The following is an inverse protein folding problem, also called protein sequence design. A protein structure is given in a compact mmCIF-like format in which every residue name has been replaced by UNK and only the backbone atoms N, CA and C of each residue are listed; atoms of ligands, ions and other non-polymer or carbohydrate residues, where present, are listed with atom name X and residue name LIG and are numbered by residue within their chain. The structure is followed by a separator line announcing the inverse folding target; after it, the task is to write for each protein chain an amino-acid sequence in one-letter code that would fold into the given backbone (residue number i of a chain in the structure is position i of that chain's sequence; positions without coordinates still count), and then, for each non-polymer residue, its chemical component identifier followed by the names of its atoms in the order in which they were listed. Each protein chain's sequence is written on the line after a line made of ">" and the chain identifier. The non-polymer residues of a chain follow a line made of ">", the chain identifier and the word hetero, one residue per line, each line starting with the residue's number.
data_IF_944544053553
#
_entry.id   IF_944544053553
#
_cell.length_a   1.000
_cell.length_b   1.000
_cell.length_c   1.000
_cell.angle_alpha   90.00
_cell.angle_beta   90.00
_cell.angle_gamma   90.00
#
_symmetry.space_group_name_H-M   'P 1'
#
loop_
_entity.id
_entity.type
_entity.pdbx_description
1 polymer ?
#
# COMPACT_ATOMS: atom_id res chain seq x y z
N UNK A 1 4.33 25.38 2.90
CA UNK A 1 4.35 25.23 4.50
C UNK A 1 3.23 26.69 4.87
N UNK A 2 2.33 26.21 5.75
CA UNK A 2 1.34 26.52 6.47
C UNK A 2 1.86 26.77 7.88
N UNK A 3 1.88 27.75 8.71
CA UNK A 3 1.88 27.34 9.91
C UNK A 3 0.69 27.47 10.73
N UNK A 4 0.23 26.49 11.38
CA UNK A 4 -1.32 25.65 12.10
C UNK A 4 -0.95 26.03 14.06
N UNK A 5 -2.11 26.59 14.17
CA UNK A 5 -1.82 26.80 16.13
C UNK A 5 -2.94 25.68 16.56
N UNK A 6 -2.79 24.86 17.63
CA UNK A 6 -3.41 24.13 18.06
C UNK A 6 -2.96 24.00 19.86
N UNK A 7 -3.57 24.44 20.70
CA UNK A 7 -3.36 24.25 21.87
C UNK A 7 -2.06 25.01 22.32
N UNK A 8 -2.00 25.95 21.98
CA UNK A 8 -0.78 27.07 22.38
C UNK A 8 0.59 26.58 21.78
N UNK A 9 0.43 25.46 20.71
CA UNK A 9 1.69 24.73 19.95
C UNK A 9 1.44 25.10 18.19
N UNK A 10 2.78 25.30 17.77
CA UNK A 10 2.72 25.90 16.15
C UNK A 10 3.40 24.92 15.54
N UNK A 11 2.47 24.23 14.22
CA UNK A 11 2.79 23.42 13.54
C UNK A 11 3.63 23.56 12.11
N UNK A 12 4.08 23.01 11.33
CA UNK A 12 4.74 23.57 9.97
C UNK A 12 3.66 22.31 9.00
N UNK A 13 3.36 22.77 8.96
CA UNK A 13 2.27 21.70 7.70
C UNK A 13 2.33 21.96 6.24
N UNK A 14 1.76 21.13 5.31
CA UNK A 14 1.08 21.20 4.34
C UNK A 14 -0.11 22.31 3.87
N UNK A 15 -0.30 23.24 2.80
CA UNK A 15 -1.24 24.29 2.98
C UNK A 15 -2.50 23.41 2.47
N UNK A 16 -2.34 22.41 2.09
CA UNK A 16 -3.63 21.84 1.32
C UNK A 16 -4.10 20.28 1.70
N UNK A 17 -3.90 20.05 3.18
CA UNK A 17 -4.54 18.86 3.95
C UNK A 17 -6.39 19.25 4.34
N UNK A 18 -6.84 18.27 3.87
CA UNK A 18 -8.23 17.41 4.56
C UNK A 18 -7.82 17.44 6.45
N UNK A 19 -9.07 17.60 7.06
CA UNK A 19 -8.90 17.31 8.40
C UNK A 19 -8.50 16.23 9.29
N UNK A 20 -8.55 14.98 8.42
CA UNK A 20 -8.40 13.67 8.71
C UNK A 20 -6.58 13.95 8.66
N UNK A 21 -6.18 14.59 7.67
CA UNK A 21 -4.70 14.55 7.39
C UNK A 21 -4.52 15.28 8.03
N UNK A 22 -4.61 16.58 8.24
CA UNK A 22 -4.09 17.69 9.29
C UNK A 22 -3.86 16.89 11.06
N UNK A 23 -5.36 16.74 11.02
CA UNK A 23 -4.81 15.56 12.68
C UNK A 23 -3.95 14.73 12.76
N UNK A 24 -3.80 14.16 11.76
CA UNK A 24 -3.10 12.69 11.63
C UNK A 24 -1.73 13.37 12.02
N UNK A 25 -1.33 14.51 10.97
CA UNK A 25 0.44 14.80 10.74
C UNK A 25 -0.29 15.42 11.90
N UNK A 26 -0.20 16.51 13.27
CA UNK A 26 -0.14 17.08 14.10
C UNK A 26 0.26 15.80 14.87
N UNK A 27 -0.91 14.82 15.38
CA UNK A 27 -0.53 13.45 15.93
C UNK A 27 1.11 12.95 15.55
N UNK A 28 1.56 12.92 14.73
CA UNK A 28 2.47 12.04 14.35
C UNK A 28 3.78 12.87 14.63
N UNK A 29 3.67 14.37 14.59
CA UNK A 29 4.49 15.54 15.05
C UNK A 29 4.84 15.65 16.34
N UNK A 30 3.52 15.31 17.14
CA UNK A 30 3.62 15.64 18.51
C UNK A 30 4.28 14.36 19.11
N UNK A 31 3.95 13.09 18.49
CA UNK A 31 5.16 11.74 18.78
C UNK A 31 6.48 12.26 18.29
N UNK A 32 7.10 12.24 17.17
CA UNK A 32 8.27 12.58 16.70
C UNK A 32 8.92 13.72 17.90
N UNK A 33 8.27 14.82 18.54
CA UNK A 33 8.50 15.69 19.43
C UNK A 33 9.13 14.66 20.60
N UNK A 34 8.03 14.22 20.87
CA UNK A 34 8.24 13.55 22.43
C UNK A 34 9.44 12.09 22.09
N UNK A 35 9.33 11.51 20.94
CA UNK A 35 10.21 10.09 20.95
C UNK A 35 11.02 10.52 19.92
N UNK A 36 11.27 11.04 19.02
CA UNK A 36 12.81 11.52 18.32
C UNK A 36 13.86 12.41 18.41
N UNK A 37 12.73 13.75 17.91
CA UNK A 37 13.24 14.96 17.89
C UNK A 37 12.44 15.75 17.60
N UNK A 38 12.75 17.44 17.93
CA UNK A 38 12.13 18.61 17.95
C UNK A 38 12.66 19.43 16.53
N UNK A 39 13.75 18.93 15.98
CA UNK A 39 14.61 19.54 14.33
C UNK A 39 13.21 19.08 13.71
N UNK A 40 12.62 20.32 12.36
CA UNK A 40 12.45 20.29 11.60
C UNK A 40 13.20 19.52 10.39
N UNK A 41 12.94 18.82 9.48
CA UNK A 41 13.00 18.49 8.21
C UNK A 41 12.59 19.43 6.79
N UNK A 42 13.58 19.18 6.07
CA UNK A 42 13.42 20.11 4.86
C UNK A 42 12.48 19.40 3.28
N UNK A 43 12.26 20.34 2.87
CA UNK A 43 11.48 19.97 1.80
C UNK A 43 11.64 20.86 0.78
N UNK A 44 12.80 20.84 -0.31
CA UNK A 44 13.39 22.16 -0.91
C UNK A 44 13.69 22.81 -0.03
N UNK A 45 13.60 24.51 0.51
CA UNK A 45 13.88 25.44 0.90
C UNK A 45 13.01 25.72 2.40
N UNK A 46 11.73 24.86 2.63
CA UNK A 46 10.96 24.87 3.58
C UNK A 46 11.02 24.02 4.73
N UNK A 47 10.70 24.31 5.72
CA UNK A 47 10.82 23.23 6.69
C UNK A 47 9.71 22.60 7.08
N UNK A 48 9.62 21.71 7.48
CA UNK A 48 8.22 21.19 7.86
C UNK A 48 8.35 19.87 9.01
N UNK A 49 7.67 20.13 10.40
CA UNK A 49 7.87 19.10 11.50
C UNK A 49 7.53 17.88 11.77
N UNK A 50 6.78 17.75 10.37
CA UNK A 50 6.74 16.66 10.06
C UNK A 50 7.73 15.31 9.11
N UNK A 51 8.86 16.53 8.60
CA UNK A 51 9.98 15.46 8.14
C UNK A 51 11.10 15.45 9.01
N UNK A 52 11.36 14.23 9.16
CA UNK A 52 13.01 14.09 9.64
C UNK A 52 14.00 14.73 9.78
N UNK A 53 14.79 15.73 10.45
CA UNK A 53 15.97 16.23 9.76
C UNK A 53 17.00 15.06 9.25
N UNK A 54 17.96 15.96 8.52
CA UNK A 54 18.39 15.09 7.46
C UNK A 54 19.85 14.03 8.20
N UNK A 55 20.06 14.37 9.49
CA UNK A 55 21.08 13.77 10.57
C UNK A 55 20.24 12.83 10.71
N UNK A 56 18.64 12.38 10.61
CA UNK A 56 18.54 11.21 10.93
C UNK A 56 18.40 10.46 9.74
N UNK A 57 18.28 10.74 8.61
CA UNK A 57 17.67 9.88 7.77
C UNK A 57 18.86 8.40 7.36
N UNK A 58 18.50 7.37 6.95
CA UNK A 58 19.12 5.99 7.24
C UNK A 58 19.07 5.56 8.45
N UNK A 59 19.23 6.06 9.55
CA UNK A 59 18.42 5.49 10.54
C UNK A 59 17.47 4.76 10.89
N UNK A 60 16.43 4.93 10.38
CA UNK A 60 14.84 4.22 10.56
C UNK A 60 14.44 4.55 11.26
N UNK A 61 14.60 5.49 12.91
CA UNK A 61 14.04 5.91 13.07
C UNK A 61 12.26 6.60 13.25
N UNK A 62 11.38 6.07 12.22
CA UNK A 62 9.96 6.06 12.19
C UNK A 62 9.82 4.76 12.72
N UNK A 63 10.71 3.46 12.27
CA UNK A 63 10.42 2.02 12.54
C UNK A 63 10.51 1.46 13.57
N UNK A 64 9.35 0.33 13.85
CA UNK A 64 9.68 -0.13 15.06
C UNK A 64 10.63 -0.70 15.32
N UNK A 65 11.27 -0.89 16.67
CA UNK A 65 12.75 -0.98 17.11
C UNK A 65 13.41 -2.45 16.73
N UNK A 66 12.46 -3.05 17.03
CA UNK A 66 12.71 -4.54 17.11
C UNK A 66 12.74 -5.41 15.55
N UNK A 67 12.12 -4.86 14.98
CA UNK A 67 12.18 -4.75 13.15
C UNK A 67 13.35 -5.04 12.77
N UNK A 68 14.35 -3.75 12.99
CA UNK A 68 14.98 -3.00 12.17
C UNK A 68 16.16 -3.88 11.61
N UNK A 69 17.02 -4.91 12.48
CA UNK A 69 17.60 -6.04 11.59
C UNK A 69 17.37 -6.72 10.94
N UNK A 70 16.44 -7.12 11.15
CA UNK A 70 15.41 -7.98 10.13
C UNK A 70 14.84 -7.07 8.35
N UNK A 71 14.77 -5.83 8.88
CA UNK A 71 14.29 -4.72 7.50
C UNK A 71 15.84 -4.42 7.15
N UNK A 72 17.28 -4.49 8.04
CA UNK A 72 17.99 -4.06 6.89
C UNK A 72 18.61 -5.58 6.55
N UNK A 73 18.27 -6.48 7.35
CA UNK A 73 18.82 -7.69 6.31
C UNK A 73 18.15 -8.23 5.10
N UNK A 74 17.02 -8.09 4.86
CA UNK A 74 16.10 -7.57 4.25
C UNK A 74 16.44 -6.86 2.58
N UNK A 75 16.60 -5.65 2.90
CA UNK A 75 17.11 -4.63 2.03
C UNK A 75 18.74 -4.88 1.14
N UNK A 76 19.12 -5.86 2.13
CA UNK A 76 20.55 -6.02 1.13
C UNK A 76 20.25 -7.38 0.13
N UNK A 77 19.55 -7.95 0.31
CA UNK A 77 18.83 -9.55 -0.40
C UNK A 77 18.20 -8.68 -1.37
N UNK A 78 16.80 -8.17 -1.33
CA UNK A 78 15.83 -7.81 -1.66
C UNK A 78 15.69 -6.13 -1.51
N UNK A 79 17.04 -5.66 -2.52
CA UNK A 79 16.96 -4.01 -2.08
C UNK A 79 14.96 -3.62 -3.04
N UNK A 80 15.07 -2.47 -2.18
CA UNK A 80 14.00 -1.51 -2.84
C UNK A 80 13.70 -0.15 -2.65
N UNK A 81 13.49 -0.03 -3.81
CA UNK A 81 12.94 1.80 -3.71
C UNK A 81 12.68 2.52 -2.43
N UNK A 82 13.63 2.83 -1.55
CA UNK A 82 12.91 4.40 -0.43
C UNK A 82 12.11 5.26 -1.09
N UNK A 83 10.62 5.59 -1.10
CA UNK A 83 10.39 6.62 -1.55
C UNK A 83 11.09 8.28 -1.03
N UNK A 84 10.35 8.95 -1.93
CA UNK A 84 11.14 9.91 -1.34
C UNK A 84 10.70 10.76 0.23
N UNK A 85 9.63 10.77 0.75
CA UNK A 85 8.77 10.66 1.34
C UNK A 85 9.08 9.23 2.68
N UNK A 86 10.21 8.90 2.58
CA UNK A 86 9.79 8.09 3.30
C UNK A 86 10.12 8.59 5.16
N UNK A 87 11.70 9.57 4.84
CA UNK A 87 11.61 10.09 6.25
C UNK A 87 10.02 10.74 6.41
N UNK A 88 9.53 11.25 6.05
CA UNK A 88 8.27 11.80 6.57
C UNK A 88 7.38 11.07 7.69
N UNK A 89 6.96 11.80 8.88
CA UNK A 89 6.41 11.05 9.73
C UNK A 89 5.28 10.32 9.55
N UNK A 90 4.27 10.84 8.18
CA UNK A 90 3.19 10.29 7.61
C UNK A 90 3.72 9.11 6.41
N UNK A 91 5.01 8.83 6.23
CA UNK A 91 5.25 7.69 5.64
C UNK A 91 4.57 6.36 4.91
N UNK A 92 3.73 6.43 4.40
CA UNK A 92 3.21 5.17 4.29
C UNK A 92 4.20 3.66 3.79
N UNK A 93 4.78 3.96 3.12
CA UNK A 93 6.45 3.03 3.28
C UNK A 93 6.54 2.42 5.05
N UNK A 94 6.64 3.28 5.89
CA UNK A 94 7.29 2.94 6.72
C UNK A 94 5.89 2.38 7.48
N UNK A 95 4.96 2.90 7.46
CA UNK A 95 3.89 2.35 8.02
C UNK A 95 3.58 0.89 7.70
N UNK A 96 3.62 0.29 6.39
CA UNK A 96 3.07 -0.26 5.75
C UNK A 96 4.58 -1.88 6.71
N UNK A 97 5.70 -0.94 6.82
CA UNK A 97 6.65 -2.20 7.24
C UNK A 97 6.39 -1.85 9.11
N UNK A 98 6.18 -1.15 9.00
CA UNK A 98 5.80 -1.30 10.83
C UNK A 98 4.65 -2.11 11.26
N UNK A 99 3.57 -2.21 10.21
CA UNK A 99 2.33 -2.69 10.36
C UNK A 99 2.78 -4.67 10.53
N UNK A 100 3.01 -5.01 8.95
CA UNK A 100 3.45 -6.30 8.75
C UNK A 100 4.64 -6.95 9.24
N UNK A 101 5.82 -6.36 9.11
CA UNK A 101 7.07 -7.06 9.64
C UNK A 101 6.81 -7.44 10.95
N UNK A 102 6.14 -6.77 12.08
CA UNK A 102 6.00 -7.13 13.55
C UNK A 102 5.50 -8.71 13.53
N UNK A 103 4.71 -8.89 12.47
CA UNK A 103 3.28 -10.20 12.72
C UNK A 103 4.37 -10.85 11.65
N UNK A 104 5.17 -10.36 11.02
CA UNK A 104 5.37 -11.54 9.93
C UNK A 104 6.99 -12.34 10.23
N UNK A 105 7.49 -11.88 11.80
CA UNK A 105 8.81 -12.71 11.75
C UNK A 105 7.93 -13.32 13.51
N UNK A 106 7.00 -13.16 13.68
CA UNK A 106 6.56 -13.32 14.86
C UNK A 106 5.90 -14.57 14.77
N UNK A 107 6.32 -15.79 15.78
CA UNK A 107 5.92 -17.08 15.89
C UNK A 107 4.16 -17.68 15.68
N UNK A 108 3.69 -16.51 15.80
CA UNK A 108 2.16 -16.42 15.72
C UNK A 108 1.38 -15.70 14.55
N UNK A 109 2.30 -15.53 13.79
CA UNK A 109 2.13 -15.09 11.92
C UNK A 109 1.18 -15.45 11.38
N UNK A 110 0.70 -16.99 11.63
CA UNK A 110 -0.13 -17.74 10.56
C UNK A 110 -1.75 -17.55 11.71
N UNK A 111 -1.13 -17.43 12.92
CA UNK A 111 -2.75 -17.21 13.56
C UNK A 111 -3.30 -15.98 13.04
N UNK A 112 -2.23 -14.88 13.39
CA UNK A 112 -2.89 -13.29 12.74
C UNK A 112 -3.19 -13.12 11.28
N UNK A 113 -2.52 -14.00 10.77
CA UNK A 113 -3.28 -13.66 9.23
C UNK A 113 -4.05 -14.52 9.18
N UNK A 114 -4.29 -15.58 9.31
CA UNK A 114 -5.95 -16.41 8.78
C UNK A 114 -6.80 -15.62 9.97
N UNK A 115 -7.12 -15.01 10.74
CA UNK A 115 -8.13 -13.56 10.78
C UNK A 115 -8.38 -12.52 10.13
N UNK A 116 -7.24 -12.15 9.01
CA UNK A 116 -7.65 -11.18 8.13
C UNK A 116 -7.83 -12.05 6.86
N UNK A 117 -7.51 -13.13 6.26
CA UNK A 117 -7.42 -13.72 5.06
C UNK A 117 -7.99 -15.13 5.29
N UNK A 118 -8.59 -15.51 5.56
CA UNK A 118 -9.70 -16.81 6.08
C UNK A 118 -9.15 -18.61 5.08
N UNK A 119 -8.64 -18.14 3.96
CA UNK A 119 -7.94 -19.51 3.95
C UNK A 119 -6.60 -19.28 3.44
N UNK A 120 -6.25 -18.46 4.67
CA UNK A 120 -4.42 -18.61 4.92
C UNK A 120 -4.28 -19.92 6.04
N UNK A 121 -3.87 -21.01 5.79
CA UNK A 121 -3.59 -21.95 6.74
C UNK A 121 -1.86 -21.61 7.41
N UNK A 122 -0.91 -21.37 6.76
CA UNK A 122 0.59 -21.01 7.02
C UNK A 122 1.28 -20.17 6.05
N UNK A 123 2.20 -19.61 6.83
CA UNK A 123 3.13 -18.56 6.34
C UNK A 123 4.40 -19.68 5.35
N UNK A 124 4.32 -19.22 3.97
CA UNK A 124 5.35 -19.94 3.21
C UNK A 124 6.69 -19.54 3.51
N UNK A 125 6.91 -20.02 4.11
CA UNK A 125 9.05 -19.54 5.13
C UNK A 125 10.26 -20.14 3.75
N UNK A 126 9.71 -20.90 2.97
CA UNK A 126 10.61 -21.50 1.95
C UNK A 126 10.67 -20.54 0.54
N UNK A 127 9.76 -19.52 0.85
CA UNK A 127 9.38 -18.32 -0.36
C UNK A 127 9.80 -17.12 -0.23
N UNK A 128 9.87 -16.28 -1.32
CA UNK A 128 10.48 -14.67 -0.93
C UNK A 128 11.49 -14.72 0.02
N UNK A 129 11.56 -13.69 0.40
CA UNK A 129 12.34 -13.69 1.90
C UNK A 129 11.74 -14.02 3.36
N UNK A 130 11.84 -15.30 3.29
CA UNK A 130 10.63 -15.99 4.80
C UNK A 130 9.35 -15.84 4.29
N UNK A 131 9.00 -16.09 3.13
CA UNK A 131 7.44 -15.84 3.15
C UNK A 131 6.82 -14.45 2.80
N UNK A 132 8.04 -13.18 2.84
CA UNK A 132 7.43 -12.14 2.61
C UNK A 132 8.54 -11.34 1.79
N UNK A 133 7.93 -10.29 0.85
CA UNK A 133 8.72 -9.32 0.35
C UNK A 133 8.04 -7.54 0.51
N UNK A 134 9.11 -6.71 0.75
CA UNK A 134 8.65 -5.54 1.09
C UNK A 134 8.57 -5.11 -0.83
N UNK A 135 7.96 -4.46 -1.08
CA UNK A 135 7.82 -3.90 -2.84
C UNK A 135 8.07 -4.34 -3.78
N UNK A 136 7.29 -5.64 -3.78
CA UNK A 136 7.43 -6.86 -4.65
C UNK A 136 7.13 -6.60 -5.84
N UNK A 137 7.91 -6.77 -6.76
CA UNK A 137 7.34 -6.64 -8.42
C UNK A 137 8.13 -7.52 -8.83
N UNK A 138 7.36 -7.81 -10.28
CA UNK A 138 7.71 -9.12 -11.27
C UNK A 138 8.20 -8.39 -12.45
N UNK A 139 8.30 -9.38 -13.65
CA UNK A 139 8.59 -8.62 -15.09
C UNK A 139 7.15 -8.90 -15.73
N UNK A 140 5.87 -8.90 -15.50
CA UNK A 140 5.05 -9.30 -16.10
C UNK A 140 3.96 -7.67 -16.94
N UNK A 141 4.38 -7.06 -15.83
CA UNK A 141 3.43 -5.73 -16.35
C UNK A 141 4.70 -4.76 -17.39
N UNK A 142 5.82 -5.37 -17.15
CA UNK A 142 6.69 -4.45 -18.63
C UNK A 142 7.07 -3.07 -18.04
N UNK A 143 6.72 -2.11 -16.75
CA UNK A 143 6.30 -1.59 -16.48
C UNK A 143 7.82 -0.48 -15.35
N UNK A 144 8.61 -1.92 -14.95
CA UNK A 144 9.36 -1.46 -13.99
C UNK A 144 10.82 -0.53 -14.99
N UNK A 145 11.10 0.63 -14.43
CA UNK A 145 12.41 1.32 -14.60
C UNK A 145 13.01 1.77 -13.11
N UNK A 146 14.38 1.96 -13.45
CA UNK A 146 14.98 2.92 -12.05
C UNK A 146 14.29 3.71 -11.23
N UNK A 147 13.76 4.70 -11.88
CA UNK A 147 12.95 5.42 -11.21
C UNK A 147 11.19 5.26 -11.25
N UNK A 148 10.91 4.28 -11.27
CA UNK A 148 9.13 3.99 -11.57
C UNK A 148 9.03 2.41 -12.08
N UNK A 149 7.77 2.41 -11.61
CA UNK A 149 7.03 0.80 -11.83
C UNK A 149 5.96 1.02 -10.95
N UNK A 150 5.43 -0.20 -11.07
CA UNK A 150 4.79 -1.22 -10.24
C UNK A 150 5.05 -1.92 -9.13
N UNK A 151 4.98 -1.67 -7.94
CA UNK A 151 5.49 -2.45 -6.60
C UNK A 151 4.13 -2.21 -5.76
N UNK A 152 4.16 -3.26 -5.20
CA UNK A 152 3.41 -3.74 -4.49
C UNK A 152 3.76 -3.37 -3.26
N UNK A 153 3.07 -2.29 -1.80
CA UNK A 153 3.86 -2.22 -1.00
C UNK A 153 4.42 -3.93 0.11
N UNK A 154 3.45 -4.81 -0.08
CA UNK A 154 4.07 -6.01 0.56
C UNK A 154 3.31 -6.81 -0.16
N UNK A 155 4.22 -8.36 -0.18
CA UNK A 155 3.78 -9.53 -0.97
C UNK A 155 4.21 -10.27 0.01
N UNK A 156 3.11 -11.56 0.30
CA UNK A 156 3.54 -12.57 1.46
C UNK A 156 2.63 -13.80 0.54
N UNK A 157 3.91 -14.57 0.95
CA UNK A 157 3.34 -16.18 0.09
C UNK A 157 3.02 -17.05 1.51
N UNK A 158 2.05 -17.81 0.75
CA UNK A 158 1.51 -18.71 2.07
C UNK A 158 0.90 -19.71 1.66
N UNK A 159 0.43 -20.88 1.77
CA UNK A 159 -0.48 -22.07 1.86
C UNK A 159 -1.44 -21.83 2.31
N UNK A 160 -2.61 -22.14 1.09
CA UNK A 160 -3.92 -22.04 1.37
C UNK A 160 -4.36 -23.55 2.80
N UNK A 161 -5.58 -24.10 2.80
CA UNK A 161 -6.09 -25.05 3.65
C UNK A 161 -6.05 -26.13 2.47
N UNK A 162 -6.20 -26.03 1.55
CA UNK A 162 -6.16 -27.26 0.53
C UNK A 162 -4.29 -27.37 0.01
N UNK A 163 -3.50 -26.33 0.52
CA UNK A 163 -1.92 -26.52 0.29
C UNK A 163 -1.02 -26.07 -0.69
N UNK A 164 -2.14 -25.59 -1.21
CA UNK A 164 -1.90 -24.44 -2.83
C UNK A 164 -1.11 -23.32 -2.48
N UNK A 165 0.23 -23.07 -3.08
CA UNK A 165 1.06 -22.16 -2.84
C UNK A 165 0.02 -20.92 -3.38
N UNK A 166 0.08 -19.69 -2.78
CA UNK A 166 -0.59 -18.53 -2.91
C UNK A 166 0.25 -17.39 -2.75
N UNK A 167 0.45 -16.22 -3.75
CA UNK A 167 0.78 -14.76 -3.57
C UNK A 167 -0.30 -13.89 -3.17
N UNK A 168 -0.52 -13.44 -1.79
CA UNK A 168 -1.14 -11.86 -1.67
C UNK A 168 -0.16 -11.01 -1.72
N UNK A 169 -0.64 -10.19 -2.45
CA UNK A 169 -0.33 -8.34 -2.62
C UNK A 169 -0.91 -7.71 -1.48
N UNK A 170 -0.27 -6.62 -1.18
CA UNK A 170 -0.61 -5.90 0.17
C UNK A 170 -0.22 -4.28 -0.65
N UNK A 171 -1.58 -3.38 -0.97
CA UNK A 171 -1.14 -1.77 -1.02
C UNK A 171 -1.72 -0.62 0.40
N UNK A 172 -0.60 -0.69 1.00
CA UNK A 172 -1.15 0.34 1.91
C UNK A 172 -0.72 1.62 2.34
N UNK A 173 -2.53 2.28 2.48
CA UNK A 173 -2.03 4.02 2.59
C UNK A 173 -2.47 4.00 4.03
N UNK A 174 -1.85 4.95 4.17
CA UNK A 174 -2.04 5.76 5.65
C UNK A 174 -2.57 7.21 5.87
N UNK A 175 -2.01 8.54 4.78
CA UNK A 175 -3.08 9.79 5.04
C UNK A 175 -3.39 10.21 3.39
N UNK A 176 -3.09 8.88 2.51
CA UNK A 176 -3.11 9.37 0.63
C UNK A 176 -4.97 9.86 0.73
N UNK A 177 -5.16 10.67 -0.23
CA UNK A 177 -6.24 11.25 -0.51
C UNK A 177 -7.18 10.39 -1.69
N UNK A 178 -6.09 9.71 -2.08
CA UNK A 178 -6.71 9.02 -3.33
C UNK A 178 -4.94 7.97 -4.08
N UNK A 179 -5.47 6.98 -4.77
CA UNK A 179 -4.29 6.30 -5.09
C UNK A 179 -3.60 7.07 -6.19
N UNK A 180 -2.69 6.18 -6.84
CA UNK A 180 -1.63 6.84 -8.08
C UNK A 180 -2.39 6.90 -9.28
N UNK A 181 -3.07 8.19 -9.43
CA UNK A 181 -3.66 8.13 -10.88
C UNK A 181 -3.29 7.86 -12.00
N UNK A 182 -3.70 7.50 -13.27
CA UNK A 182 -2.97 7.63 -14.73
C UNK A 182 -1.99 8.36 -14.85
N UNK A 183 -0.71 7.95 -14.68
CA UNK A 183 0.47 8.86 -15.45
C UNK A 183 0.35 9.29 -17.28
N UNK A 184 -0.53 8.14 -17.73
CA UNK A 184 -0.22 8.05 -19.12
C UNK A 184 -1.32 9.36 -19.56
N UNK A 185 -2.10 9.10 -18.68
CA UNK A 185 -3.72 10.35 -18.57
C UNK A 185 -3.39 11.85 -19.27
N UNK A 186 -2.15 11.72 -17.80
CA UNK A 186 -1.35 13.28 -18.04
C UNK A 186 -0.37 13.21 -18.68
N UNK A 187 -0.09 12.55 -19.28
CA UNK A 187 1.75 12.63 -20.04
C UNK A 187 1.79 13.61 -21.59
N UNK A 188 2.56 14.61 -21.45
CA UNK A 188 2.98 15.30 -22.30
C UNK A 188 3.04 14.68 -23.37
N UNK A 189 3.05 13.43 -23.47
CA UNK A 189 4.26 12.84 -25.03
C UNK A 189 2.53 12.40 -25.24
N UNK A 190 1.62 12.77 -25.44
CA UNK A 190 0.55 12.10 -25.76
C UNK A 190 0.04 12.35 -27.33
N UNK A 191 -0.75 11.98 -28.08
CA UNK A 191 -0.85 12.50 -29.40
C UNK A 191 -2.63 12.22 -29.72
N UNK A 192 -2.60 12.66 -30.37
CA UNK A 192 -4.63 13.01 -31.03
C UNK A 192 -4.84 11.91 -30.32
N UNK A 193 -4.26 10.47 -31.28
CA UNK A 193 -4.84 9.08 -31.11
C UNK A 193 -5.46 8.98 -29.60
N UNK A 194 -4.50 9.26 -28.95
CA UNK A 194 -4.54 8.59 -27.42
C UNK A 194 -5.79 9.44 -26.40
N UNK A 195 -6.96 8.97 -26.66
CA UNK A 195 -8.17 8.77 -26.33
C UNK A 195 -8.48 8.10 -24.62
N UNK A 196 -9.00 9.17 -23.45
CA UNK A 196 -9.33 7.84 -22.53
C UNK A 196 -10.85 8.42 -22.27
N UNK A 197 -11.87 8.28 -23.41
CA UNK A 197 -13.13 8.56 -23.28
C UNK A 197 -14.08 7.61 -24.13
N UNK A 198 -13.30 6.63 -24.49
CA UNK A 198 -13.66 5.44 -24.62
C UNK A 198 -14.03 4.37 -23.58
N UNK A 199 -14.95 3.28 -23.63
CA UNK A 199 -15.16 2.65 -22.41
C UNK A 199 -13.81 1.24 -22.24
N UNK A 200 -13.92 0.49 -21.60
CA UNK A 200 -13.25 -0.82 -21.49
C UNK A 200 -13.31 -1.50 -22.93
N UNK A 201 -14.60 -1.79 -23.37
CA UNK A 201 -14.68 -2.24 -24.81
C UNK A 201 -13.71 -1.74 -26.14
N UNK A 202 -13.98 -0.26 -26.06
CA UNK A 202 -13.44 0.57 -26.81
C UNK A 202 -12.27 0.05 -26.79
N UNK A 203 -11.36 0.45 -25.50
CA UNK A 203 -9.86 0.35 -25.58
C UNK A 203 -9.26 -0.85 -25.82
N UNK A 204 -10.02 -1.98 -25.86
CA UNK A 204 -9.50 -3.45 -25.98
C UNK A 204 -9.80 -4.07 -27.58
N UNK A 205 -10.66 -3.13 -28.22
CA UNK A 205 -10.73 -3.05 -29.76
C UNK A 205 -9.70 -2.65 -30.37
N UNK A 206 -9.40 -1.21 -29.88
CA UNK A 206 -8.10 -0.51 -30.07
C UNK A 206 -7.27 0.36 -29.05
N UNK A 207 -6.01 -1.20 -28.73
CA UNK A 207 -5.48 -0.78 -27.34
C UNK A 207 -4.54 0.34 -27.79
N UNK A 208 -3.97 1.01 -29.54
CA UNK A 208 -3.53 2.06 -29.50
C UNK A 208 -3.74 3.54 -28.94
N UNK A 209 -5.03 3.58 -28.51
CA UNK A 209 -5.54 4.99 -28.13
C UNK A 209 -5.29 4.76 -26.69
N UNK A 210 -4.51 4.21 -26.16
CA UNK A 210 -3.79 4.10 -24.56
C UNK A 210 -2.46 4.42 -24.92
N UNK A 211 -2.24 5.88 -24.07
CA UNK A 211 -0.80 5.97 -23.83
C UNK A 211 0.01 5.24 -23.53
N UNK A 212 -0.04 4.29 -22.69
CA UNK A 212 0.56 3.12 -21.59
C UNK A 212 0.84 2.07 -22.32
N UNK A 213 0.03 1.73 -24.07
CA UNK A 213 -0.07 0.95 -24.57
C UNK A 213 1.06 1.41 -25.75
N UNK A 214 0.57 2.44 -26.48
CA UNK A 214 0.98 2.60 -27.63
C UNK A 214 2.35 3.47 -27.91
N UNK A 215 2.98 4.14 -26.95
CA UNK A 215 4.11 4.78 -26.43
C UNK A 215 4.89 4.28 -25.46
N UNK A 216 4.07 3.04 -24.25
CA UNK A 216 5.13 3.08 -23.29
C UNK A 216 5.18 1.33 -23.85
N UNK A 217 4.78 0.54 -24.04
CA UNK A 217 4.21 -0.39 -24.42
C UNK A 217 4.13 -1.61 -23.09
N UNK A 218 3.53 -1.12 -22.37
CA UNK A 218 3.42 -1.77 -20.67
C UNK A 218 1.88 -3.18 -21.62
N UNK A 219 2.21 -3.99 -20.72
CA UNK A 219 1.47 -5.22 -20.61
C UNK A 219 -0.31 -5.12 -20.67
N UNK A 220 -0.32 -3.67 -19.91
CA UNK A 220 -1.41 -3.40 -18.97
C UNK A 220 -2.83 -4.22 -19.97
N UNK A 221 -3.09 -3.60 -20.74
CA UNK A 221 -4.20 -3.97 -21.83
C UNK A 221 -4.61 -5.41 -22.20
N UNK A 222 -2.96 -6.24 -22.60
CA UNK A 222 -2.88 -7.22 -22.70
C UNK A 222 -3.63 -8.19 -22.19
N UNK A 223 -3.03 -7.98 -20.59
CA UNK A 223 -3.19 -9.01 -19.52
C UNK A 223 -4.61 -8.33 -18.91
N UNK A 224 -5.59 -7.46 -19.08
CA UNK A 224 -6.74 -6.92 -19.15
C UNK A 224 -7.49 -8.06 -19.78
N UNK A 225 -7.36 -7.94 -21.40
CA UNK A 225 -7.73 -8.79 -21.83
C UNK A 225 -8.26 -10.34 -22.16
N UNK A 226 -6.85 -10.67 -20.87
CA UNK A 226 -6.70 -12.21 -20.95
C UNK A 226 -7.01 -12.44 -19.68
N UNK A 227 -7.48 -11.10 -18.84
CA UNK A 227 -8.72 -11.66 -17.90
C UNK A 227 -9.95 -11.11 -17.49
N UNK A 228 -10.30 -10.78 -18.85
CA UNK A 228 -11.72 -9.89 -19.18
C UNK A 228 -12.59 -10.34 -18.00
N UNK A 229 -12.81 -11.37 -17.91
CA UNK A 229 -13.96 -12.01 -16.89
C UNK A 229 -13.84 -11.38 -15.13
N UNK A 230 -12.42 -11.06 -15.15
CA UNK A 230 -12.42 -10.71 -14.00
C UNK A 230 -12.70 -9.13 -13.66
N UNK A 231 -12.71 -8.50 -14.63
CA UNK A 231 -13.10 -7.16 -14.95
C UNK A 231 -14.71 -6.86 -15.49
N UNK A 232 -15.66 -7.92 -14.99
CA UNK A 232 -16.70 -7.98 -16.03
C UNK A 232 -17.84 -6.75 -15.53
N UNK A 233 -17.29 -6.08 -14.39
CA UNK A 233 -18.09 -4.61 -13.94
C UNK A 233 -17.74 -3.96 -14.79
N UNK A 234 -16.43 -3.68 -15.29
CA UNK A 234 -15.87 -2.25 -16.21
C UNK A 234 -17.17 -2.09 -17.54
N UNK A 235 -17.81 -3.17 -18.05
CA UNK A 235 -18.73 -2.91 -18.94
C UNK A 235 -19.87 -1.78 -19.05
N UNK A 236 -20.05 -1.66 -17.75
CA UNK A 236 -20.77 0.02 -16.96
C UNK A 236 -20.62 1.00 -16.90
N UNK A 237 -19.26 1.23 -17.40
CA UNK A 237 -18.64 2.39 -17.07
C UNK A 237 -18.23 3.37 -18.35
N UNK A 238 -18.54 4.66 -17.94
CA UNK A 238 -18.35 5.59 -19.14
C UNK A 238 -17.23 5.82 -19.37
N UNK A 239 -16.29 5.92 -20.66
CA UNK A 239 -14.64 6.36 -20.70
C UNK A 239 -13.68 5.55 -20.00
N UNK A 240 -12.29 5.46 -19.45
CA UNK A 240 -11.14 4.83 -19.40
C UNK A 240 -11.49 4.80 -17.63
N UNK A 241 -11.68 3.30 -17.48
CA UNK A 241 -12.06 2.71 -15.92
C UNK A 241 -10.86 2.84 -14.71
N UNK A 242 -9.52 2.91 -15.51
CA UNK A 242 -8.45 3.41 -15.07
C UNK A 242 -7.76 4.68 -15.50
N UNK A 243 -8.24 5.74 -15.72
CA UNK A 243 -7.44 7.22 -15.88
C UNK A 243 -7.22 7.64 -14.47
N UNK A 244 -8.08 7.43 -13.29
CA UNK A 244 -8.50 8.12 -12.02
C UNK A 244 -7.50 7.14 -10.73
N UNK A 245 -7.57 7.15 -9.34
CA UNK A 245 -7.20 6.41 -8.53
C UNK A 245 -7.04 4.76 -8.70
N UNK A 246 -8.02 4.30 -9.97
CA UNK A 246 -8.53 2.94 -10.15
C UNK A 246 -7.28 2.47 -10.39
N UNK A 247 -6.02 3.11 -11.10
CA UNK A 247 -5.55 2.96 -11.79
C UNK A 247 -3.73 1.96 -11.36
N UNK A 248 -4.03 2.21 -9.62
CA UNK A 248 -2.83 1.67 -9.06
C UNK A 248 -3.66 -0.22 -8.61
N UNK A 249 -4.73 0.61 -8.29
CA UNK A 249 -5.89 -1.20 -7.89
C UNK A 249 -5.22 -1.80 -9.25
N UNK A 250 -5.80 -1.25 -10.18
CA UNK A 250 -5.28 -2.28 -11.75
C UNK A 250 -4.11 -2.61 -11.92
N UNK A 251 -3.02 -1.81 -11.90
CA UNK A 251 -1.78 -2.64 -12.12
C UNK A 251 -1.32 -3.40 -10.86
N UNK A 252 -1.33 -3.46 -9.81
CA UNK A 252 -1.40 -4.64 -8.83
C UNK A 252 -2.17 -5.89 -8.92
N UNK A 253 -3.41 -5.50 -9.23
CA UNK A 253 -4.17 -6.53 -9.87
C UNK A 253 -3.70 -7.49 -10.68
N UNK A 254 -3.34 -6.93 -11.85
CA UNK A 254 -2.58 -7.30 -12.95
C UNK A 254 -1.47 -7.78 -12.69
N UNK A 255 -0.66 -7.53 -11.81
CA UNK A 255 1.01 -7.91 -11.46
C UNK A 255 0.40 -9.75 -10.87
N UNK A 256 -0.41 -9.62 -10.15
CA UNK A 256 -0.86 -11.24 -9.32
C UNK A 256 -1.48 -11.90 -10.50
N UNK A 257 -2.60 -11.46 -11.11
CA UNK A 257 -3.01 -12.28 -12.25
C UNK A 257 -2.14 -12.61 -13.05
N UNK A 258 -1.36 -11.79 -13.50
CA UNK A 258 -0.41 -12.53 -14.67
C UNK A 258 0.91 -13.10 -14.16
N UNK A 259 1.21 -12.96 -12.57
CA UNK A 259 2.13 -14.26 -11.52
C UNK A 259 1.48 -15.75 -11.93
N UNK A 260 0.05 -15.65 -11.45
CA UNK A 260 -0.97 -17.04 -11.34
C UNK A 260 -1.40 -17.75 -12.73
N UNK A 261 -1.37 -16.99 -13.79
CA UNK A 261 -1.13 -17.20 -15.35
C UNK A 261 -0.06 -17.60 -15.87
N UNK A 262 1.03 -17.33 -15.05
CA UNK A 262 2.34 -18.31 -15.88
C UNK A 262 3.15 -19.42 -15.67
N UNK A 263 2.75 -20.69 -15.91
CA UNK A 263 3.29 -21.84 -16.12
C UNK A 263 4.30 -21.85 -15.40
N UNK A 264 5.12 -20.31 -15.73
CA UNK A 264 6.37 -20.38 -14.60
C UNK A 264 6.99 -20.39 -13.59
N UNK A 265 5.90 -19.35 -12.85
CA UNK A 265 5.45 -18.97 -11.97
C UNK A 265 4.90 -19.96 -11.16
N UNK A 266 5.37 -20.10 -9.36
CA UNK A 266 5.26 -21.11 -8.87
C UNK A 266 4.10 -20.79 -8.04
N UNK A 267 3.14 -19.84 -7.68
CA UNK A 267 2.36 -19.18 -7.59
C UNK A 267 0.83 -19.59 -8.38
N UNK A 268 0.11 -20.55 -7.43
CA UNK A 268 -1.05 -21.36 -7.87
C UNK A 268 -2.47 -20.40 -7.84
N UNK A 269 -2.05 -19.48 -6.82
CA UNK A 269 -3.51 -18.35 -6.81
C UNK A 269 -2.18 -17.15 -6.04
N UNK A 270 -3.21 -15.96 -6.75
CA UNK A 270 -2.97 -14.56 -6.19
C UNK A 270 -3.29 -13.71 -6.15
N UNK A 271 -3.67 -13.26 -4.94
CA UNK A 271 -4.80 -12.10 -4.18
C UNK A 271 -4.36 -10.89 -4.15
N UNK A 272 -5.03 -9.96 -4.51
CA UNK A 272 -4.76 -8.24 -3.82
C UNK A 272 -5.45 -7.67 -3.16
N UNK A 273 -4.72 -6.96 -1.87
CA UNK A 273 -5.47 -6.47 -1.01
C UNK A 273 -5.18 -5.34 -0.52
N UNK A 274 -6.57 -3.63 -0.39
CA UNK A 274 -5.92 -2.36 -0.01
C UNK A 274 -6.02 -3.23 1.43
N UNK A 275 -5.04 -2.40 2.32
CA UNK A 275 -4.74 -1.42 3.88
C UNK A 275 -4.73 -0.51 3.75
N UNK A 276 -5.85 -0.13 4.82
CA UNK A 276 -5.77 1.54 4.95
C UNK A 276 -5.83 1.76 6.85
N UNK A 277 -5.53 2.51 7.23
CA UNK A 277 -5.86 3.34 8.58
C UNK A 277 -7.37 3.22 8.01
N UNK A 278 -7.82 3.13 9.46
CA UNK A 278 -9.77 3.14 9.69
C UNK A 278 -9.66 4.59 9.30
N UNK A 279 -9.19 5.74 10.13
CA UNK A 279 -9.60 6.98 9.94
C UNK A 279 -9.79 7.71 8.39
N UNK A 280 -9.06 6.66 7.51
CA UNK A 280 -8.41 7.33 6.05
C UNK A 280 -9.88 6.86 5.13
N UNK A 281 -11.24 7.81 5.57
CA UNK A 281 -12.37 7.87 4.67
C UNK A 281 -12.17 7.83 3.01
N UNK A 282 -11.43 8.25 2.99
CA UNK A 282 -11.09 8.83 1.37
C UNK A 282 -11.48 8.19 -0.13
N UNK A 283 -10.74 6.77 0.50
CA UNK A 283 -10.51 5.71 -0.22
C UNK A 283 -11.59 4.89 -0.84
N UNK A 284 -12.87 5.41 0.47
CA UNK A 284 -13.84 4.41 0.32
C UNK A 284 -14.43 4.53 -1.17
N UNK A 285 -14.88 5.52 -1.80
CA UNK A 285 -15.69 5.20 -3.09
C UNK A 285 -14.70 4.73 -4.16
N UNK A 286 -13.27 4.85 -4.31
CA UNK A 286 -12.29 4.27 -5.52
C UNK A 286 -12.34 2.87 -4.97
N UNK A 287 -12.02 2.21 -4.03
CA UNK A 287 -11.95 1.19 -3.33
C UNK A 287 -13.47 0.12 -3.78
N UNK A 288 -14.75 0.70 -3.10
CA UNK A 288 -16.18 0.24 -3.30
C UNK A 288 -16.20 0.70 -4.87
N UNK A 289 -15.84 1.10 -5.47
CA UNK A 289 -16.19 1.56 -7.38
C UNK A 289 -14.94 -0.09 -7.81
N UNK A 290 -14.00 0.22 -7.13
CA UNK A 290 -13.50 -1.08 -7.34
C UNK A 290 -13.38 -2.62 -6.96
N UNK A 291 -14.22 -2.64 -6.36
CA UNK A 291 -14.90 -4.12 -5.90
C UNK A 291 -16.28 -4.15 -6.73
N UNK A 292 -16.67 -2.86 -7.05
CA UNK A 292 -18.23 -3.06 -8.02
C UNK A 292 -17.45 -3.41 -9.60
N UNK A 293 -16.14 -2.95 -10.05
CA UNK A 293 -15.74 -3.31 -11.27
C UNK A 293 -14.95 -4.78 -11.64
N UNK A 294 -14.44 -5.00 -10.14
CA UNK A 294 -14.37 -6.39 -10.25
C UNK A 294 -15.24 -7.92 -10.20
N UNK A 295 -16.49 -7.30 -9.95
CA UNK A 295 -17.55 -7.93 -9.97
C UNK A 295 -17.70 -8.70 -8.11
N UNK A 296 -17.10 -7.97 -7.35
CA UNK A 296 -17.34 -8.50 -5.96
C UNK A 296 -16.16 -9.78 -6.12
N UNK A 297 -14.97 -9.98 -6.93
CA UNK A 297 -14.44 -11.29 -6.60
C UNK A 297 -13.56 -11.12 -5.22
N UNK A 298 -13.86 -12.61 -5.01
CA UNK A 298 -12.44 -13.00 -3.52
C UNK A 298 -11.48 -12.34 -4.11
N UNK A 299 -10.21 -12.30 -5.07
CA UNK A 299 -9.63 -11.95 -5.48
C UNK A 299 -8.72 -10.54 -4.92
N UNK A 300 -9.77 -9.86 -4.28
CA UNK A 300 -9.64 -8.39 -4.06
C UNK A 300 -10.82 -8.19 -2.71
N UNK A 301 -9.68 -7.71 -1.98
CA UNK A 301 -9.90 -7.44 -0.25
C UNK A 301 -10.02 -6.38 -0.19
N UNK A 302 -10.24 -5.72 0.80
CA UNK A 302 -9.58 -4.12 1.92
C UNK A 302 -9.89 -4.55 3.45
N UNK A 303 -8.99 -4.14 3.99
CA UNK A 303 -9.01 -4.26 5.34
C UNK A 303 -8.21 -3.27 6.09
N UNK A 304 -8.31 -2.55 7.35
CA UNK A 304 -8.04 -1.98 7.62
C UNK A 304 -6.76 -1.96 9.01
N UNK A 305 -5.80 -1.37 9.03
CA UNK A 305 -4.43 -1.59 10.23
C UNK A 305 -5.20 -1.54 11.89
N UNK A 306 -6.30 -1.48 11.74
CA UNK A 306 -6.99 -1.82 13.08
C UNK A 306 -7.49 -3.67 13.08
N UNK A 307 -7.74 -3.67 12.13
CA UNK A 307 -8.44 -5.06 12.01
C UNK A 307 -7.14 -6.31 11.87
N UNK A 308 -5.74 -5.83 11.78
CA UNK A 308 -4.61 -6.46 11.76
C UNK A 308 -4.07 -6.30 13.69
N UNK A 309 -4.41 -5.39 14.08
CA UNK A 309 -4.23 -5.13 15.28
C UNK A 309 -4.59 -5.67 16.31
N UNK A 310 -5.57 -5.85 15.61
CA UNK A 310 -7.45 -6.55 16.53
C UNK A 310 -7.22 -7.91 16.16
N UNK A 311 -6.52 -8.86 15.52
CA UNK A 311 -6.13 -10.10 14.99
C UNK A 311 -4.52 -10.50 16.08
N UNK A 312 -4.06 -10.02 16.03
CA UNK A 312 -2.76 -9.52 16.74
C UNK A 312 -2.52 -9.75 18.55
N UNK A 313 -3.77 -8.83 19.08
CA UNK A 313 -3.92 -8.83 20.22
C UNK A 313 -4.51 -10.11 20.37
N UNK A 314 -5.41 -10.75 19.85
CA UNK A 314 -5.80 -11.67 20.43
C UNK A 314 -5.16 -12.99 20.71
N UNK A 315 -3.76 -12.89 20.47
CA UNK A 315 -2.65 -14.03 20.17
C UNK A 315 -1.95 -13.51 21.88
N UNK A 316 -1.56 -14.95 22.29
CA UNK A 316 -1.17 -14.81 23.53
C UNK A 316 0.75 -13.88 23.47
N UNK A 317 1.03 -13.78 22.27
CA UNK A 317 2.55 -13.24 22.26
C UNK A 317 2.48 -11.99 22.28
N UNK A 318 3.30 -12.02 23.86
CA UNK A 318 3.82 -10.44 24.48
C UNK A 318 4.15 -9.80 23.62
N UNK A 319 5.19 -9.93 22.22
CA UNK A 319 5.89 -9.10 21.70
C UNK A 319 5.22 -8.47 20.44
N UNK A 320 3.74 -9.17 20.19
CA UNK A 320 2.99 -8.36 19.42
C UNK A 320 2.10 -7.61 20.05
N UNK A 321 1.88 -7.78 21.39
CA UNK A 321 1.38 -6.94 22.23
C UNK A 321 2.27 -5.69 22.56
N UNK A 322 3.41 -5.69 22.88
CA UNK A 322 3.70 -4.40 22.92
C UNK A 322 4.02 -3.88 21.72
N UNK A 323 3.99 -4.89 20.35
CA UNK A 323 4.29 -3.97 19.29
C UNK A 323 2.81 -3.31 18.95
N UNK A 324 1.74 -3.92 19.28
CA UNK A 324 0.03 -2.86 19.25
C UNK A 324 0.18 -1.72 19.65
N UNK A 325 0.81 -1.71 20.94
CA UNK A 325 0.56 -0.50 21.70
C UNK A 325 1.72 0.56 21.02
N UNK A 326 2.66 0.30 20.71
CA UNK A 326 3.47 1.24 19.89
C UNK A 326 2.96 1.39 18.60
N UNK A 327 2.67 0.60 17.62
CA UNK A 327 1.89 1.19 16.61
C UNK A 327 0.24 1.68 16.82
N UNK A 328 -0.51 1.52 17.85
CA UNK A 328 -1.63 2.61 18.30
C UNK A 328 -0.83 3.79 18.82
N UNK A 329 0.07 3.92 19.37
CA UNK A 329 0.88 5.37 19.96
C UNK A 329 1.17 6.03 18.78
N UNK A 330 2.25 5.34 17.42
CA UNK A 330 2.40 6.15 16.62
C UNK A 330 1.07 6.26 15.38
N UNK A 331 0.14 5.48 15.40
CA UNK A 331 -0.38 5.75 14.25
C UNK A 331 -1.82 6.02 14.66
N UNK A 332 -2.15 6.95 15.82
CA UNK A 332 -3.20 7.48 16.25
C UNK A 332 -4.65 6.44 16.09
N UNK A 333 -4.54 5.29 16.84
CA UNK A 333 -5.47 3.93 17.11
C UNK A 333 -5.37 3.69 18.27
N UNK A 334 -7.03 3.24 18.58
CA UNK A 334 -7.50 2.89 19.41
C UNK A 334 -6.68 1.44 20.22
N UNK A 335 -6.54 0.93 20.95
CA UNK A 335 -6.02 -0.37 21.64
C UNK A 335 -7.33 -1.49 21.45
N UNK A 336 -7.65 -2.35 21.12
CA UNK A 336 -8.89 -2.92 21.14
C UNK A 336 -8.74 -3.30 22.43
N UNK A 337 -10.48 -2.75 22.77
CA UNK A 337 -11.23 -3.05 24.21
C UNK A 337 -10.56 -1.98 25.36
N UNK A 338 -10.02 -0.53 24.28
CA UNK A 338 -10.10 1.02 24.89
C UNK A 338 -11.53 1.77 24.34
N UNK A 339 -12.14 2.10 24.86
CA UNK A 339 -13.39 2.92 24.22
C UNK A 339 -12.43 4.57 23.78
N UNK A 340 -13.18 5.15 22.81
CA UNK A 340 -12.73 6.01 22.30
C UNK A 340 -13.41 7.43 22.95
N UNK A 341 -12.45 7.77 24.16
CA UNK A 341 -12.83 8.79 24.54
C UNK A 341 -13.47 10.17 23.56
N UNK A 342 -14.40 10.73 23.53
CA UNK A 342 -14.56 11.62 22.98
C UNK A 342 -14.02 12.51 23.29
N UNK A 343 -12.95 13.28 22.56
CA UNK A 343 -12.38 14.64 22.62
C UNK A 343 -12.42 15.78 22.04
#
# INVERSE_FOLDING_TARGET
>A
MKIFEKNHRQYRLAGSLNDFQMQMQMHLIDWKWKHITREPGLYGKREYDAILPRSLHGTYATVYPPVLDRLKTHARRFPFREHQYFNHMASSQAANVNLFLPVLISGSADQVLAKIKPDFARLATDKLDNGWQIEYWNKYLGDKRPSSGTDSDMAIAYYDHDGRLCLWLIEHKLTEAEFTTCGGAKSGGRQACHDCTGSLSDILADKNVCYYHSKRQFNYWKLTEANRDFFAGADSQAGCPFKGGMNQLWRNQLMGLAAEADPACEFERAFFSVVRHPGNRMLDATMDAYCQLTANSEKFRTFTSADVIAAATQTADPTLQDWARWYCDLYNLPLPGEEVGAN
#
